data_IF_714647113520
#
_entry.id   IF_714647113520
#
_cell.length_a   1.000
_cell.length_b   1.000
_cell.length_c   1.000
_cell.angle_alpha   90.00
_cell.angle_beta   90.00
_cell.angle_gamma   90.00
#
_symmetry.space_group_name_H-M   'P 1'
#
loop_
_entity.id
_entity.type
_entity.pdbx_description
1 polymer ?
#
# COMPACT_ATOMS: atom_id res chain seq x y z
N UNK A 1 -30.37 29.70 60.72
CA UNK A 1 -29.89 28.39 61.07
C UNK A 1 -29.42 27.35 60.40
N UNK A 2 -30.15 26.97 59.53
CA UNK A 2 -30.33 25.82 58.01
C UNK A 2 -29.17 26.77 57.05
N UNK A 3 -29.03 27.91 57.30
CA UNK A 3 -28.47 28.44 55.49
C UNK A 3 -26.56 28.40 56.38
N UNK A 4 -26.55 28.98 58.02
CA UNK A 4 -25.26 28.69 58.24
C UNK A 4 -24.50 27.66 58.37
N UNK A 5 -25.65 26.15 58.39
CA UNK A 5 -25.03 24.78 58.45
C UNK A 5 -24.67 24.40 56.94
N UNK A 6 -25.49 25.04 55.76
CA UNK A 6 -25.16 24.90 54.74
C UNK A 6 -23.77 25.49 53.67
N UNK A 7 -23.51 26.14 54.32
CA UNK A 7 -22.65 27.14 54.25
C UNK A 7 -20.91 26.82 54.62
N UNK A 8 -21.14 26.11 55.90
CA UNK A 8 -19.96 25.67 56.36
C UNK A 8 -19.86 24.09 55.88
N UNK A 9 -20.84 23.25 55.61
CA UNK A 9 -20.35 22.27 54.46
C UNK A 9 -20.05 22.39 53.37
N UNK A 10 -20.64 23.41 52.80
CA UNK A 10 -19.77 23.83 51.14
C UNK A 10 -18.12 24.17 51.72
N UNK A 11 -17.98 25.50 52.65
CA UNK A 11 -16.47 25.60 53.02
C UNK A 11 -15.80 24.09 53.60
N UNK A 12 -16.59 23.47 54.07
CA UNK A 12 -15.04 22.03 54.14
C UNK A 12 -15.17 21.31 53.08
N UNK A 13 -16.35 21.05 52.50
CA UNK A 13 -16.01 20.42 51.01
C UNK A 13 -15.19 21.00 50.39
N UNK A 14 -15.11 22.29 49.95
CA UNK A 14 -13.76 23.07 49.17
C UNK A 14 -12.42 22.71 49.93
N UNK A 15 -12.18 22.93 51.27
CA UNK A 15 -11.09 22.50 51.91
C UNK A 15 -10.71 21.92 51.97
N UNK A 16 -11.59 20.45 51.43
CA UNK A 16 -11.30 18.72 51.41
C UNK A 16 -10.69 18.64 50.18
N UNK A 17 -11.55 19.44 48.81
CA UNK A 17 -10.77 19.66 47.56
C UNK A 17 -9.15 19.58 47.36
N UNK A 18 -9.41 20.87 47.92
CA UNK A 18 -7.75 21.66 47.79
C UNK A 18 -7.19 20.87 48.99
N UNK A 19 -6.74 20.29 49.93
CA UNK A 19 -6.43 19.55 50.82
C UNK A 19 -6.02 18.26 49.93
N UNK A 20 -6.50 17.43 49.35
CA UNK A 20 -6.45 16.69 48.67
C UNK A 20 -5.42 16.48 47.19
N UNK A 21 -5.44 17.87 46.42
CA UNK A 21 -4.96 18.24 45.90
C UNK A 21 -3.69 18.82 46.55
N UNK A 22 -3.69 19.34 47.23
CA UNK A 22 -1.80 20.20 48.04
C UNK A 22 -1.49 18.69 48.23
N UNK A 23 -1.60 17.49 48.60
CA UNK A 23 -0.93 16.64 49.16
C UNK A 23 -0.35 15.85 47.84
N UNK A 24 -0.56 15.66 46.53
CA UNK A 24 -0.07 15.08 45.38
C UNK A 24 1.28 15.57 45.45
N UNK A 25 2.45 15.03 46.07
CA UNK A 25 3.77 14.91 46.10
C UNK A 25 3.93 15.24 43.99
N UNK A 26 4.22 16.35 43.70
CA UNK A 26 4.37 16.17 42.12
C UNK A 26 5.15 15.70 41.70
N UNK A 27 6.71 14.75 42.75
CA UNK A 27 7.68 13.70 42.42
C UNK A 27 7.24 12.41 42.40
N UNK A 28 5.50 12.28 42.40
CA UNK A 28 5.63 11.12 43.15
C UNK A 28 4.28 10.82 41.41
N UNK A 29 3.98 11.39 40.78
CA UNK A 29 3.30 11.48 39.57
C UNK A 29 4.13 10.96 38.19
N UNK A 30 3.74 9.73 37.65
CA UNK A 30 4.40 9.22 36.55
C UNK A 30 5.15 10.24 35.28
N UNK A 31 6.13 9.58 35.14
CA UNK A 31 6.96 10.71 34.21
C UNK A 31 5.96 10.19 32.82
N UNK A 32 5.91 11.61 32.50
CA UNK A 32 5.30 11.50 30.96
C UNK A 32 6.00 11.06 29.69
N UNK A 33 5.19 10.32 28.88
CA UNK A 33 6.29 10.01 27.92
C UNK A 33 5.67 10.34 26.72
N UNK A 34 6.57 10.73 25.58
CA UNK A 34 6.07 10.99 24.07
C UNK A 34 6.20 10.01 23.10
N UNK A 35 4.85 9.14 22.56
CA UNK A 35 4.36 8.35 22.01
C UNK A 35 3.93 8.78 20.31
N UNK A 36 5.02 8.49 19.31
CA UNK A 36 4.79 8.44 17.86
C UNK A 36 3.48 7.61 18.12
N UNK A 37 2.45 8.18 17.30
CA UNK A 37 1.47 7.11 16.83
C UNK A 37 1.36 7.54 15.33
N UNK A 38 1.09 6.76 14.47
CA UNK A 38 0.66 6.34 13.10
C UNK A 38 -0.38 5.84 13.16
N UNK A 39 -1.39 6.50 12.57
CA UNK A 39 -2.60 5.89 12.19
C UNK A 39 -3.04 5.85 10.55
N UNK A 40 -2.48 4.50 9.61
CA UNK A 40 -2.44 5.09 8.28
C UNK A 40 -1.14 5.89 7.99
N UNK A 41 -1.36 7.18 7.55
CA UNK A 41 -0.83 7.90 7.10
C UNK A 41 -0.47 9.46 7.95
N UNK A 42 -1.43 9.14 8.77
CA UNK A 42 -1.61 10.26 9.73
C UNK A 42 -0.38 9.87 10.87
N UNK A 43 0.65 11.25 11.14
CA UNK A 43 1.24 10.63 12.44
C UNK A 43 1.14 11.98 13.64
N UNK A 44 0.65 11.74 14.61
CA UNK A 44 0.12 12.10 15.63
C UNK A 44 1.48 11.94 17.20
N UNK A 45 1.35 12.89 17.65
CA UNK A 45 2.34 12.58 19.49
C UNK A 45 1.48 12.85 20.42
N UNK A 46 1.19 11.72 21.31
CA UNK A 46 0.38 11.29 22.58
C UNK A 46 1.25 11.42 23.27
N UNK A 47 1.22 12.23 24.35
CA UNK A 47 1.72 12.33 25.56
C UNK A 47 0.81 11.87 26.97
N UNK A 48 1.47 10.82 27.50
CA UNK A 48 1.05 9.51 28.45
C UNK A 48 1.38 9.59 29.62
N UNK A 49 1.13 9.43 30.63
CA UNK A 49 1.57 8.97 32.19
C UNK A 49 1.35 7.61 31.98
N UNK A 50 0.36 6.95 31.14
CA UNK A 50 0.04 5.31 30.91
C UNK A 50 1.39 4.52 30.99
N UNK A 51 1.26 3.50 31.42
CA UNK A 51 2.38 2.21 31.70
C UNK A 51 2.42 1.10 30.12
N UNK A 52 0.89 1.41 29.57
CA UNK A 52 0.85 0.28 28.63
C UNK A 52 0.42 0.79 27.21
N UNK A 53 0.56 0.29 25.89
CA UNK A 53 0.35 0.99 25.24
C UNK A 53 -1.38 0.70 25.01
N UNK A 54 -2.10 -0.07 25.62
CA UNK A 54 -3.18 0.43 25.84
C UNK A 54 -3.76 1.39 26.11
N UNK A 55 -3.26 2.10 27.17
CA UNK A 55 -3.61 3.62 27.60
C UNK A 55 -3.39 4.58 26.54
N UNK A 56 -2.47 4.40 25.62
CA UNK A 56 -1.93 4.96 24.22
C UNK A 56 -3.51 5.18 23.27
N UNK A 57 -3.65 3.84 23.03
CA UNK A 57 -4.59 3.34 22.14
C UNK A 57 -6.04 3.60 22.92
N UNK A 58 -6.10 3.82 24.13
CA UNK A 58 -7.59 4.26 24.45
C UNK A 58 -8.08 5.62 24.48
N UNK A 59 -6.66 6.21 24.21
CA UNK A 59 -6.65 7.89 24.14
C UNK A 59 -7.01 8.37 23.03
N UNK A 60 -6.44 7.39 22.00
CA UNK A 60 -6.86 7.86 20.37
C UNK A 60 -8.15 8.57 19.52
N UNK A 61 -7.96 9.71 19.47
CA UNK A 61 -9.53 10.70 18.75
C UNK A 61 -10.16 9.15 18.24
N UNK A 62 -9.79 8.28 17.72
CA UNK A 62 -10.24 7.25 16.97
C UNK A 62 -9.90 5.94 17.86
N UNK A 63 -10.84 5.12 18.57
CA UNK A 63 -10.61 3.60 19.09
C UNK A 63 -10.01 2.52 18.21
N UNK A 64 -9.53 1.46 18.07
CA UNK A 64 -9.40 1.02 17.87
C UNK A 64 -10.99 -0.02 17.34
N UNK A 65 -11.15 -0.41 16.36
CA UNK A 65 -12.31 -1.51 15.90
C UNK A 65 -11.75 -2.79 16.35
N UNK A 66 -12.91 -3.92 16.26
CA UNK A 66 -12.58 -5.01 16.38
C UNK A 66 -11.50 -5.85 15.96
N UNK A 67 -11.27 -5.28 14.24
CA UNK A 67 -10.10 -5.94 12.94
C UNK A 67 -9.44 -5.33 13.09
N UNK A 68 -9.20 -4.09 13.70
CA UNK A 68 -7.79 -3.10 13.31
C UNK A 68 -7.21 -3.99 14.07
N UNK A 69 -5.41 -3.72 13.51
CA UNK A 69 -4.08 -4.55 14.31
C UNK A 69 -3.55 -3.35 14.59
N UNK A 70 -2.35 -3.87 15.57
CA UNK A 70 -1.26 -2.58 15.88
C UNK A 70 0.10 -3.17 16.12
N UNK A 71 1.06 -2.52 15.76
CA UNK A 71 2.48 -3.25 16.34
C UNK A 71 3.22 -1.94 17.25
N UNK A 72 4.30 -2.18 17.83
CA UNK A 72 5.26 -1.18 18.31
C UNK A 72 6.39 -1.23 18.36
N UNK A 73 7.57 -0.28 18.12
CA UNK A 73 8.58 -0.10 18.52
C UNK A 73 9.68 -1.34 19.31
N UNK A 74 8.48 -1.00 20.34
CA UNK A 74 9.32 -1.89 21.55
C UNK A 74 8.04 -2.49 22.36
N UNK A 75 8.67 -3.77 23.11
CA UNK A 75 7.76 -4.55 23.91
C UNK A 75 6.67 -3.55 25.07
N UNK A 76 7.72 -2.81 25.88
CA UNK A 76 6.98 -1.86 27.08
C UNK A 76 6.85 -0.51 26.50
N UNK A 77 6.10 0.16 26.53
CA UNK A 77 5.84 1.42 26.60
C UNK A 77 6.98 2.60 27.27
N UNK A 78 7.72 3.06 26.68
CA UNK A 78 8.89 3.86 27.57
C UNK A 78 8.76 5.63 26.66
N UNK A 79 9.25 6.15 26.97
CA UNK A 79 9.67 7.44 26.37
C UNK A 79 10.41 7.35 24.80
N UNK A 80 9.48 7.78 23.61
CA UNK A 80 10.11 7.72 22.39
C UNK A 80 9.57 6.64 21.55
N UNK A 81 8.76 5.91 22.19
CA UNK A 81 8.14 4.95 21.72
C UNK A 81 7.44 5.02 20.03
N UNK A 82 6.76 4.20 19.84
CA UNK A 82 6.44 4.21 18.32
C UNK A 82 5.40 3.25 18.34
N UNK A 83 4.10 3.75 18.14
CA UNK A 83 2.91 2.69 17.83
C UNK A 83 1.99 3.09 16.09
N UNK A 84 2.26 1.64 15.73
CA UNK A 84 1.75 2.02 14.16
C UNK A 84 0.40 1.13 14.47
N UNK A 85 -0.64 1.84 13.73
CA UNK A 85 -2.27 1.04 14.03
C UNK A 85 -2.59 1.18 12.43
N UNK A 86 -2.72 -0.29 12.43
CA UNK A 86 -3.33 -0.58 11.04
C UNK A 86 -4.70 -0.71 11.16
N UNK A 87 -5.66 0.32 10.03
CA UNK A 87 -6.87 0.19 10.47
C UNK A 87 -7.51 -1.11 9.08
N UNK A 88 -8.79 -2.00 9.95
CA UNK A 88 -9.32 -2.77 8.84
C UNK A 88 -10.24 -2.02 7.94
N UNK A 89 -10.47 -2.77 6.72
CA UNK A 89 -11.74 -2.34 6.02
C UNK A 89 -11.90 -3.66 5.50
N UNK A 90 -13.62 -3.53 5.23
CA UNK A 90 -14.67 -4.42 5.04
C UNK A 90 -14.15 -5.04 3.42
N UNK A 91 -13.83 -5.59 3.01
CA UNK A 91 -14.17 -5.86 1.66
C UNK A 91 -15.06 -7.60 1.52
N UNK A 92 -15.76 -7.45 0.28
CA UNK A 92 -16.61 -8.66 0.29
C UNK A 92 -15.98 -9.51 -1.25
N UNK A 93 -15.74 -10.42 -0.48
CA UNK A 93 -15.73 -11.56 -1.38
C UNK A 93 -16.26 -12.76 -2.09
N UNK A 94 -16.89 -12.59 -3.27
CA UNK A 94 -17.42 -13.18 -4.47
C UNK A 94 -17.16 -14.30 -4.77
N UNK A 95 -17.28 -16.01 -4.35
CA UNK A 95 -17.32 -17.25 -5.11
C UNK A 95 -18.20 -17.85 -5.63
N UNK A 96 -19.11 -18.24 -6.46
CA UNK A 96 -20.23 -18.88 -6.44
C UNK A 96 -20.83 -18.32 -6.22
N UNK A 97 -21.34 -16.67 -6.91
CA UNK A 97 -22.53 -15.76 -6.04
C UNK A 97 -22.89 -15.66 -5.17
N UNK A 98 -21.95 -16.35 -4.29
CA UNK A 98 -22.01 -16.43 -2.69
C UNK A 98 -21.20 -15.20 -2.32
N UNK A 99 -21.98 -14.08 -1.54
CA UNK A 99 -20.92 -12.99 -0.88
C UNK A 99 -20.38 -13.16 0.50
N UNK A 100 -19.11 -12.78 1.05
CA UNK A 100 -18.88 -13.09 2.42
C UNK A 100 -17.87 -11.72 2.68
N UNK A 101 -18.41 -11.02 3.34
CA UNK A 101 -17.78 -9.81 4.31
C UNK A 101 -16.13 -10.38 4.64
N UNK A 102 -15.35 -10.09 4.75
CA UNK A 102 -13.94 -10.19 5.62
C UNK A 102 -13.98 -8.54 6.29
N UNK A 103 -12.75 -8.64 6.86
CA UNK A 103 -11.90 -7.86 7.41
C UNK A 103 -10.33 -7.68 7.39
N UNK A 104 -9.69 -6.84 6.52
CA UNK A 104 -8.71 -7.14 6.30
C UNK A 104 -7.88 -5.44 6.84
N UNK A 105 -6.42 -5.79 6.88
CA UNK A 105 -5.71 -4.85 7.33
C UNK A 105 -4.36 -4.78 6.12
N UNK A 106 -4.96 -5.71 5.20
CA UNK A 106 -3.59 -5.71 3.74
C UNK A 106 -4.18 -4.68 2.74
N UNK A 107 -2.64 -4.18 2.35
CA UNK A 107 -3.12 -3.32 1.20
C UNK A 107 -3.31 -3.79 -0.24
N UNK A 108 -3.02 -5.01 -0.12
CA UNK A 108 -3.92 -5.31 -2.15
C UNK A 108 -4.57 -6.66 -1.56
N UNK A 109 -5.10 -6.35 -2.83
CA UNK A 109 -5.89 -7.66 -3.21
C UNK A 109 -5.63 -9.41 -3.02
N UNK A 110 -4.23 -9.59 -3.06
CA UNK A 110 -3.34 -10.58 -3.42
C UNK A 110 -3.46 -10.63 -1.60
N UNK A 111 -2.89 -9.94 -0.61
CA UNK A 111 -2.95 -9.93 1.03
C UNK A 111 -3.85 -10.05 1.40
N UNK A 112 -5.36 -9.73 1.47
CA UNK A 112 -6.80 -9.35 1.63
C UNK A 112 -7.17 -11.23 0.91
N UNK A 113 -6.93 -11.55 0.05
CA UNK A 113 -7.08 -12.97 -0.72
C UNK A 113 -6.32 -14.27 0.78
N UNK A 114 -5.07 -13.87 0.87
CA UNK A 114 -4.64 -15.12 1.61
C UNK A 114 -4.71 -15.00 2.93
N UNK A 115 -5.20 -13.72 3.53
CA UNK A 115 -5.86 -13.68 4.76
C UNK A 115 -7.28 -14.37 4.94
N UNK A 116 -7.86 -14.36 3.64
CA UNK A 116 -9.20 -15.55 4.09
C UNK A 116 -9.17 -16.30 3.25
N UNK A 117 -8.40 -16.90 3.31
CA UNK A 117 -7.38 -18.79 3.63
C UNK A 117 -7.83 -19.22 2.02
N UNK A 118 -7.76 -18.12 1.46
CA UNK A 118 -8.36 -18.89 -0.20
C UNK A 118 -6.69 -20.11 -0.68
N UNK A 119 -6.94 -20.91 -1.71
CA UNK A 119 -5.67 -21.01 -2.04
C UNK A 119 -5.48 -20.92 -3.82
N UNK A 120 -4.38 -19.82 -3.57
CA UNK A 120 -3.87 -19.59 -4.76
C UNK A 120 -3.64 -20.94 -5.98
N UNK A 121 -3.64 -22.35 -5.54
CA UNK A 121 -3.75 -23.26 -6.77
C UNK A 121 -4.84 -24.02 -7.50
N UNK A 122 -5.86 -23.27 -6.54
CA UNK A 122 -6.92 -23.60 -7.11
C UNK A 122 -8.47 -22.43 -7.56
N UNK A 123 -8.03 -21.27 -6.61
CA UNK A 123 -8.97 -20.60 -6.99
C UNK A 123 -8.02 -19.04 -6.75
N UNK A 124 -8.26 -17.84 -8.08
CA UNK A 124 -7.56 -16.48 -8.07
C UNK A 124 -9.05 -15.18 -7.95
N UNK A 125 -8.40 -14.28 -7.72
CA UNK A 125 -8.89 -13.01 -8.15
C UNK A 125 -8.91 -12.97 -9.51
N UNK A 126 -10.61 -12.56 -9.83
CA UNK A 126 -10.02 -12.02 -11.07
C UNK A 126 -10.00 -10.24 -11.22
N UNK A 127 -9.56 -9.49 -10.29
CA UNK A 127 -9.40 -8.47 -9.84
C UNK A 127 -7.67 -8.32 -9.96
N UNK A 128 -6.72 -7.58 -10.58
CA UNK A 128 -5.32 -7.57 -10.47
C UNK A 128 -4.78 -7.20 -8.67
N UNK A 129 -4.25 -8.76 -8.76
CA UNK A 129 -3.41 -8.81 -7.43
C UNK A 129 -2.68 -8.05 -6.31
N UNK A 130 -2.38 -6.83 -7.43
CA UNK A 130 -1.71 -5.79 -6.43
C UNK A 130 -2.17 -4.85 -6.51
N UNK A 131 -3.62 -4.50 -7.12
CA UNK A 131 -4.67 -3.08 -6.92
C UNK A 131 -5.04 -3.11 -5.21
N UNK A 132 -4.54 -2.03 -4.74
CA UNK A 132 -5.09 -1.32 -3.69
C UNK A 132 -6.36 -1.87 -2.85
N UNK A 133 -6.47 -2.61 -1.95
CA UNK A 133 -7.72 -2.88 -1.25
C UNK A 133 -8.27 -1.19 -0.51
N UNK A 134 -9.88 -1.18 -0.85
CA UNK A 134 -10.63 -0.07 -0.12
C UNK A 134 -11.53 -0.44 0.27
N UNK A 135 -12.02 0.31 1.52
CA UNK A 135 -13.69 -0.28 2.13
C UNK A 135 -14.60 -0.30 0.90
N UNK A 136 -15.42 -1.47 0.99
CA UNK A 136 -16.49 -2.34 0.61
C UNK A 136 -15.86 -2.61 -1.46
N UNK A 137 -14.64 -2.74 -1.34
CA UNK A 137 -14.42 -3.24 -2.70
C UNK A 137 -14.78 -4.81 -2.58
N UNK A 138 -15.07 -5.13 -3.95
CA UNK A 138 -15.82 -6.36 -4.36
C UNK A 138 -14.52 -7.58 -4.98
N UNK A 139 -14.00 -8.91 -4.61
CA UNK A 139 -13.13 -9.52 -4.96
C UNK A 139 -13.62 -10.54 -5.44
N UNK A 140 -13.83 -11.21 -6.57
CA UNK A 140 -14.33 -11.99 -7.52
C UNK A 140 -13.60 -13.16 -7.72
N UNK A 141 -13.99 -14.38 -6.60
CA UNK A 141 -12.51 -15.40 -6.85
C UNK A 141 -13.53 -16.60 -7.63
N UNK A 142 -12.34 -16.90 -8.75
CA UNK A 142 -13.37 -18.22 -9.65
C UNK A 142 -11.73 -19.26 -9.46
N UNK A 143 -11.93 -20.34 -9.79
CA UNK A 143 -11.59 -21.57 -10.27
C UNK A 143 -10.36 -21.32 -11.80
N UNK A 144 -9.38 -21.98 -12.02
CA UNK A 144 -8.93 -22.01 -12.86
C UNK A 144 -7.92 -22.89 -12.86
N UNK A 145 -7.33 -23.32 -14.49
CA UNK A 145 -6.67 -23.60 -15.18
C UNK A 145 -5.66 -23.10 -15.52
N UNK A 146 -3.99 -23.63 -15.62
CA UNK A 146 -3.01 -22.79 -16.21
C UNK A 146 -2.77 -24.05 -17.40
N UNK A 147 -2.32 -23.33 -18.27
CA UNK A 147 -1.45 -23.40 -19.57
C UNK A 147 -0.29 -23.34 -19.79
N UNK A 148 0.79 -23.62 -20.35
CA UNK A 148 1.86 -22.95 -21.12
C UNK A 148 2.01 -22.54 -22.64
N UNK A 149 1.53 -21.62 -22.86
CA UNK A 149 1.84 -21.10 -24.37
C UNK A 149 3.37 -20.56 -24.93
N UNK A 150 3.55 -20.67 -26.42
CA UNK A 150 4.66 -19.89 -26.75
C UNK A 150 3.98 -18.93 -27.90
N UNK A 151 5.03 -17.97 -27.20
CA UNK A 151 4.26 -16.41 -28.42
C UNK A 151 5.96 -16.06 -28.47
N UNK A 152 5.46 -15.69 -30.38
CA UNK A 152 6.59 -14.89 -30.82
C UNK A 152 5.64 -13.04 -30.94
N UNK A 153 6.88 -12.25 -30.93
CA UNK A 153 6.10 -11.00 -30.68
C UNK A 153 7.56 -9.97 -31.22
N UNK A 154 6.89 -8.86 -32.44
CA UNK A 154 7.79 -7.84 -32.60
C UNK A 154 7.56 -6.90 -32.26
N UNK A 155 8.80 -6.42 -31.42
CA UNK A 155 8.94 -5.05 -30.64
C UNK A 155 9.54 -4.09 -31.64
N UNK A 156 8.58 -3.17 -31.93
CA UNK A 156 8.94 -1.86 -32.63
C UNK A 156 10.20 -1.13 -32.51
N UNK A 157 11.23 -1.21 -32.81
CA UNK A 157 12.20 -0.20 -32.92
C UNK A 157 12.52 1.31 -32.53
N UNK A 158 12.90 1.73 -31.16
CA UNK A 158 12.98 3.09 -30.67
C UNK A 158 13.27 3.80 -31.71
N UNK A 159 14.11 4.77 -31.35
CA UNK A 159 14.90 6.10 -31.89
C UNK A 159 15.62 6.46 -31.07
N UNK A 160 17.12 6.40 -31.72
CA UNK A 160 18.09 7.67 -30.76
C UNK A 160 17.47 9.07 -31.29
N UNK A 161 17.32 9.92 -30.36
CA UNK A 161 16.77 11.46 -30.85
C UNK A 161 17.95 12.06 -30.53
N UNK A 162 17.95 13.00 -31.78
CA UNK A 162 18.83 13.80 -31.85
C UNK A 162 17.80 15.60 -31.88
N UNK A 163 18.86 16.41 -31.46
CA UNK A 163 18.20 17.57 -31.24
C UNK A 163 18.09 18.33 -32.38
N UNK A 164 17.69 19.06 -32.92
CA UNK A 164 17.69 19.65 -33.90
C UNK A 164 16.92 21.37 -33.76
N UNK A 165 17.27 22.51 -33.71
CA UNK A 165 17.40 23.59 -33.54
C UNK A 165 16.07 24.49 -34.63
N UNK A 166 16.14 23.98 -35.26
CA UNK A 166 15.48 24.21 -36.91
C UNK A 166 14.36 23.55 -36.65
N UNK A 167 14.25 22.49 -36.26
CA UNK A 167 12.56 22.05 -36.21
C UNK A 167 11.78 22.54 -35.42
N UNK A 168 10.39 22.83 -35.90
CA UNK A 168 9.32 22.86 -34.59
C UNK A 168 9.20 22.04 -33.01
N UNK A 169 9.18 23.00 -31.90
CA UNK A 169 8.50 22.01 -30.79
C UNK A 169 8.24 20.93 -31.33
N UNK A 170 8.41 19.44 -30.60
CA UNK A 170 7.76 18.31 -30.23
C UNK A 170 7.79 17.55 -32.41
N UNK A 171 8.40 18.65 -32.76
CA UNK A 171 8.05 17.96 -34.26
C UNK A 171 9.47 17.00 -34.50
N UNK A 172 9.08 15.29 -35.24
CA UNK A 172 10.42 14.56 -35.21
C UNK A 172 10.40 13.99 -36.32
N UNK A 173 11.30 14.10 -37.11
CA UNK A 173 11.78 14.15 -38.54
C UNK A 173 12.71 12.49 -38.30
N UNK A 174 12.64 11.31 -39.13
CA UNK A 174 13.33 10.22 -39.04
C UNK A 174 13.83 10.17 -39.98
N UNK A 175 15.22 10.18 -39.67
CA UNK A 175 16.65 9.90 -40.81
C UNK A 175 17.01 8.59 -40.55
N UNK A 176 16.90 7.74 -39.95
CA UNK A 176 17.04 6.19 -40.48
C UNK A 176 15.69 5.39 -39.91
N UNK A 177 15.49 4.36 -40.41
CA UNK A 177 14.31 3.16 -39.55
C UNK A 177 14.94 2.56 -38.85
N UNK A 178 14.88 2.22 -37.59
CA UNK A 178 15.12 0.93 -37.27
C UNK A 178 14.63 -0.28 -37.71
N UNK A 179 15.47 -1.48 -37.09
CA UNK A 179 14.81 -2.56 -36.82
C UNK A 179 14.04 -3.11 -36.10
N UNK A 180 12.83 -3.68 -36.29
CA UNK A 180 12.14 -4.58 -34.57
C UNK A 180 13.22 -5.82 -34.44
N UNK A 181 12.89 -5.57 -32.71
CA UNK A 181 13.16 -7.11 -32.21
C UNK A 181 12.49 -7.65 -32.12
N UNK A 182 12.31 -9.49 -32.48
CA UNK A 182 11.32 -10.63 -32.26
C UNK A 182 12.28 -11.39 -31.36
N UNK A 183 10.68 -11.71 -30.39
CA UNK A 183 11.29 -12.00 -29.34
C UNK A 183 10.20 -13.43 -29.04
N UNK A 184 10.66 -14.39 -28.58
CA UNK A 184 9.83 -15.78 -28.01
C UNK A 184 9.01 -15.38 -26.76
N UNK A 185 8.38 -16.01 -26.21
CA UNK A 185 7.38 -15.76 -25.12
C UNK A 185 7.41 -17.11 -24.50
N UNK A 186 7.82 -17.28 -23.68
CA UNK A 186 6.97 -18.40 -22.82
C UNK A 186 5.86 -18.23 -21.83
N UNK A 187 4.88 -18.35 -21.62
CA UNK A 187 3.21 -17.65 -21.09
C UNK A 187 2.78 -18.51 -20.14
N UNK A 188 2.52 -18.63 -19.56
CA UNK A 188 1.79 -19.30 -18.51
C UNK A 188 -0.02 -18.34 -18.49
N UNK A 189 -0.63 -19.75 -19.38
CA UNK A 189 -2.17 -18.87 -19.50
C UNK A 189 -3.20 -19.18 -18.47
N UNK A 190 -3.67 -18.27 -17.35
CA UNK A 190 -4.51 -18.83 -16.69
C UNK A 190 -6.00 -18.71 -16.84
N UNK A 191 -7.04 -19.78 -17.14
CA UNK A 191 -8.18 -19.17 -18.01
C UNK A 191 -9.72 -20.35 -16.96
N UNK A 192 -10.48 -19.34 -16.62
CA UNK A 192 -11.69 -19.74 -15.87
C UNK A 192 -12.42 -19.66 -16.96
N UNK A 193 -13.78 -20.60 -17.14
CA UNK A 193 -14.70 -20.42 -18.02
C UNK A 193 -14.39 -20.29 -19.44
N UNK A 194 -13.15 -21.09 -19.95
CA UNK A 194 -12.73 -21.12 -21.32
C UNK A 194 -11.98 -19.74 -21.86
N UNK A 195 -11.63 -18.63 -20.70
CA UNK A 195 -11.56 -17.39 -21.17
C UNK A 195 -10.28 -17.20 -20.44
N UNK A 196 -9.14 -16.42 -20.95
CA UNK A 196 -7.76 -16.17 -20.28
C UNK A 196 -8.24 -15.20 -19.50
N UNK A 197 -8.19 -15.00 -17.97
CA UNK A 197 -8.44 -14.44 -17.38
C UNK A 197 -7.04 -13.52 -16.41
N UNK A 198 -5.92 -14.29 -17.07
CA UNK A 198 -4.39 -13.71 -16.39
C UNK A 198 -3.47 -14.22 -17.15
N UNK A 199 -2.34 -13.73 -17.62
CA UNK A 199 -1.27 -13.93 -18.17
C UNK A 199 -0.06 -13.93 -17.33
N UNK A 200 1.14 -14.84 -17.55
CA UNK A 200 1.93 -14.66 -16.74
C UNK A 200 3.21 -14.95 -17.50
N UNK A 201 4.02 -14.28 -17.95
CA UNK A 201 5.92 -14.22 -18.68
C UNK A 201 6.57 -14.50 -17.95
N UNK A 202 7.49 -15.82 -18.32
CA UNK A 202 8.01 -16.57 -17.65
C UNK A 202 9.66 -16.90 -17.83
N UNK A 203 9.48 -16.78 -19.47
CA UNK A 203 10.96 -16.29 -20.09
C UNK A 203 10.23 -15.99 -21.18
N UNK A 204 11.71 -14.97 -22.02
CA UNK A 204 11.71 -14.24 -22.97
C UNK A 204 13.50 -14.68 -23.22
N UNK A 205 13.25 -14.74 -24.66
CA UNK A 205 13.87 -15.40 -25.31
C UNK A 205 14.28 -14.22 -26.51
N UNK A 206 15.43 -13.55 -27.29
CA UNK A 206 15.42 -12.85 -28.22
C UNK A 206 16.16 -13.35 -29.30
N UNK A 207 14.69 -13.51 -30.06
CA UNK A 207 15.12 -14.30 -31.66
C UNK A 207 16.14 -13.58 -32.86
N UNK A 208 15.53 -12.13 -33.00
CA UNK A 208 16.61 -11.28 -33.38
C UNK A 208 16.85 -9.91 -33.21
N UNK A 209 17.44 -9.35 -32.41
CA UNK A 209 17.91 -8.51 -31.90
C UNK A 209 17.53 -6.88 -33.03
N UNK A 210 16.89 -5.94 -31.87
CA UNK A 210 16.19 -4.65 -33.05
C UNK A 210 17.76 -3.74 -32.61
N UNK A 211 17.39 -2.59 -34.13
CA UNK A 211 18.33 -2.05 -34.03
C UNK A 211 17.56 -0.73 -34.01
N UNK A 212 18.03 0.37 -32.87
CA UNK A 212 17.45 1.52 -33.28
C UNK A 212 17.40 2.38 -34.34
N UNK A 213 16.54 3.21 -34.72
CA UNK A 213 16.76 3.84 -35.64
C UNK A 213 17.37 5.55 -35.25
N UNK A 214 17.34 6.45 -36.26
CA UNK A 214 17.76 7.89 -35.96
C UNK A 214 16.38 8.57 -35.50
N UNK A 215 16.21 9.27 -35.37
CA UNK A 215 15.47 10.82 -35.13
C UNK A 215 15.73 12.17 -34.95
N UNK A 216 15.18 12.86 -35.51
CA UNK A 216 15.60 14.19 -34.96
C UNK A 216 14.69 15.06 -34.56
N UNK A 217 14.80 15.55 -33.26
CA UNK A 217 13.74 16.32 -32.96
C UNK A 217 13.86 17.61 -31.94
N UNK A 218 12.60 18.63 -32.48
CA UNK A 218 12.86 20.41 -31.97
C UNK A 218 12.43 20.21 -30.35
N UNK A 219 13.32 21.09 -29.78
CA UNK A 219 12.90 21.40 -28.43
C UNK A 219 11.65 21.76 -27.87
N UNK A 220 11.50 21.20 -26.99
CA UNK A 220 9.95 21.81 -25.90
C UNK A 220 10.10 22.37 -25.53
N UNK A 221 9.82 23.86 -25.80
CA UNK A 221 9.89 24.93 -24.63
C UNK A 221 9.67 24.82 -23.53
N UNK A 222 10.73 25.09 -22.26
CA UNK A 222 10.81 24.76 -20.75
C UNK A 222 11.11 23.53 -20.68
N UNK A 223 11.77 22.49 -21.62
CA UNK A 223 11.72 21.47 -21.52
C UNK A 223 13.29 20.94 -21.38
N UNK A 224 13.82 20.89 -19.92
CA UNK A 224 15.01 20.11 -19.09
C UNK A 224 15.35 18.77 -19.15
N UNK A 225 15.39 17.87 -20.24
CA UNK A 225 15.71 16.43 -20.37
C UNK A 225 15.68 15.77 -21.50
N UNK A 226 15.53 14.44 -21.54
CA UNK A 226 15.57 13.77 -22.98
C UNK A 226 14.46 13.07 -22.54
N UNK A 227 13.53 12.81 -23.29
CA UNK A 227 12.47 11.82 -23.63
C UNK A 227 12.76 10.56 -24.05
N UNK A 228 12.59 9.69 -23.16
CA UNK A 228 13.04 8.20 -23.22
C UNK A 228 11.56 7.45 -23.77
N UNK A 229 11.55 6.43 -24.31
CA UNK A 229 10.67 5.34 -24.23
C UNK A 229 11.07 4.33 -23.20
N UNK A 230 10.43 3.80 -22.21
CA UNK A 230 10.71 2.75 -21.81
C UNK A 230 9.89 2.12 -21.39
N UNK A 231 10.07 0.78 -21.71
CA UNK A 231 9.30 -0.87 -21.39
C UNK A 231 9.01 -0.72 -20.33
N UNK A 232 8.24 -1.00 -19.52
CA UNK A 232 8.31 -1.07 -17.89
C UNK A 232 7.63 -2.52 -17.84
N UNK A 233 8.72 -3.39 -17.40
CA UNK A 233 8.03 -5.04 -17.20
C UNK A 233 7.71 -4.60 -15.70
N UNK A 234 6.24 -5.48 -15.01
CA UNK A 234 5.33 -5.38 -13.74
C UNK A 234 6.23 -7.04 -13.30
N UNK A 235 6.61 -7.34 -12.71
CA UNK A 235 7.29 -8.47 -12.14
C UNK A 235 6.12 -9.06 -10.90
N UNK A 236 5.94 -10.44 -11.16
CA UNK A 236 5.13 -10.34 -9.70
C UNK A 236 5.86 -10.77 -8.56
N UNK A 237 5.69 -10.65 -7.57
CA UNK A 237 6.48 -10.93 -6.19
C UNK A 237 6.87 -11.59 -6.28
N UNK A 238 6.34 -12.89 -6.74
CA UNK A 238 6.29 -14.66 -6.74
C UNK A 238 7.63 -15.10 -7.48
N UNK A 239 7.53 -14.18 -8.69
CA UNK A 239 8.63 -14.98 -9.65
C UNK A 239 10.18 -14.59 -9.74
N UNK A 240 10.43 -15.32 -7.92
CA UNK A 240 11.64 -15.91 -7.98
C UNK A 240 13.13 -15.29 -8.66
N UNK A 241 12.50 -13.64 -8.78
CA UNK A 241 13.76 -13.25 -9.69
C UNK A 241 14.31 -12.15 -8.58
N UNK A 242 15.87 -13.30 -8.64
CA UNK A 242 17.27 -12.52 -8.38
C UNK A 242 17.18 -10.93 -8.13
N UNK A 243 17.63 -10.32 -7.33
CA UNK A 243 17.62 -9.19 -7.25
C UNK A 243 18.48 -8.19 -8.28
N UNK A 244 18.18 -7.70 -8.83
CA UNK A 244 19.02 -6.38 -9.50
C UNK A 244 20.12 -5.51 -8.78
N UNK A 245 21.18 -5.66 -8.74
CA UNK A 245 21.85 -4.55 -8.78
C UNK A 245 21.87 -3.60 -9.25
#
# INVERSE_FOLDING_TARGET
KIMVAVLFLIAAAIMHTEFVLANVNPASLPEIKNITVYDGEVRTVVKTRGNTFKDVLDSLSQPLRMHDTYWTSTEKLKDGAVLYVERSVPVTIIENDKEKIIYTTQQTVQGAVNDAGYDWRKMMPLEDGLSKVHENMKIHMVPYTARNVVREESVPAGYTMWYDSSLAPDEVVVIQEGTPERRRLEIEEFISDGKVIHESVFKVETLEAGVKGIARTGKRDGAVGWVTTMNATAYHPNDGGGGGV
#
